data_IF_843372493898
#
_entry.id   IF_843372493898
#
_cell.length_a   1.000
_cell.length_b   1.000
_cell.length_c   1.000
_cell.angle_alpha   90.00
_cell.angle_beta   90.00
_cell.angle_gamma   90.00
#
_symmetry.space_group_name_H-M   'P 1'
#
loop_
_entity.id
_entity.type
_entity.pdbx_description
1 polymer ?
#
# COMPACT_ATOMS: atom_id res chain seq x y z
N UNK A 1 25.30 16.51 -12.25
CA UNK A 1 25.04 16.85 -11.32
C UNK A 1 23.59 17.42 -11.54
N UNK A 2 22.87 18.92 -12.18
CA UNK A 2 21.76 18.93 -13.05
C UNK A 2 20.32 18.05 -13.71
N UNK A 3 21.14 16.57 -14.47
CA UNK A 3 20.58 16.00 -14.75
C UNK A 3 20.30 14.67 -13.90
N UNK A 4 21.37 14.37 -13.13
CA UNK A 4 20.77 13.24 -12.22
C UNK A 4 20.20 13.68 -10.92
N UNK A 5 19.67 15.31 -10.34
CA UNK A 5 19.19 15.89 -9.50
C UNK A 5 17.34 15.71 -10.57
N UNK A 6 17.62 15.76 -11.94
CA UNK A 6 16.16 15.70 -12.76
C UNK A 6 15.63 14.77 -12.89
N UNK A 7 16.17 13.35 -13.01
CA UNK A 7 16.27 11.95 -12.60
C UNK A 7 15.55 11.52 -11.52
N UNK A 8 16.41 12.09 -10.21
CA UNK A 8 16.20 11.75 -9.01
C UNK A 8 14.72 12.30 -8.89
N UNK A 9 14.58 13.41 -8.77
CA UNK A 9 12.82 14.23 -8.95
C UNK A 9 11.70 13.45 -9.87
N UNK A 10 12.41 12.93 -11.17
CA UNK A 10 11.14 12.39 -11.83
C UNK A 10 10.95 10.73 -11.24
N UNK A 11 11.80 9.55 -10.22
CA UNK A 11 12.06 8.95 -9.96
C UNK A 11 11.12 8.79 -8.33
N UNK A 12 11.57 10.22 -7.40
CA UNK A 12 10.65 10.46 -6.53
C UNK A 12 9.04 10.61 -6.90
N UNK A 13 9.07 11.40 -7.95
CA UNK A 13 7.29 11.53 -8.32
C UNK A 13 6.58 10.19 -8.99
N UNK A 14 7.38 9.38 -9.18
CA UNK A 14 6.86 8.40 -10.04
C UNK A 14 6.69 7.15 -8.46
N UNK A 15 7.37 7.21 -7.81
CA UNK A 15 7.42 6.59 -6.31
C UNK A 15 6.53 7.31 -5.45
N UNK A 16 6.20 8.58 -5.10
CA UNK A 16 5.23 8.77 -4.72
C UNK A 16 3.61 8.91 -5.16
N UNK A 17 3.71 8.39 -6.49
CA UNK A 17 2.50 8.34 -7.00
C UNK A 17 2.38 6.63 -7.11
N UNK A 18 3.25 5.72 -7.59
CA UNK A 18 2.42 4.63 -7.13
C UNK A 18 2.33 4.35 -5.80
N UNK A 19 2.97 4.68 -4.67
CA UNK A 19 2.85 4.28 -3.38
C UNK A 19 1.43 5.09 -3.03
N UNK A 20 0.74 5.94 -3.54
CA UNK A 20 -0.51 6.70 -3.22
C UNK A 20 -1.46 5.47 -4.02
N UNK A 21 -1.45 5.08 -5.05
CA UNK A 21 -2.17 3.71 -6.00
C UNK A 21 -2.08 2.70 -4.50
N UNK A 22 -1.15 2.22 -4.59
CA UNK A 22 -1.15 1.16 -3.28
C UNK A 22 -1.72 1.51 -1.89
N UNK A 23 -1.64 2.99 -1.41
CA UNK A 23 -2.49 3.00 -0.41
C UNK A 23 -4.36 2.74 -0.84
N UNK A 24 -4.30 3.36 -2.13
CA UNK A 24 -6.00 3.32 -2.18
C UNK A 24 -6.05 1.97 -2.31
N UNK A 25 -5.47 1.08 -2.97
CA UNK A 25 -5.76 -0.34 -2.69
C UNK A 25 -6.00 -1.42 -1.74
N UNK A 26 -5.12 -0.79 -0.56
CA UNK A 26 -4.99 -1.32 0.81
C UNK A 26 -6.30 -0.63 1.79
N UNK A 27 -6.32 0.29 1.04
CA UNK A 27 -7.95 0.80 2.11
C UNK A 27 -9.19 0.23 1.37
N UNK A 28 -9.14 -0.31 -0.23
CA UNK A 28 -10.18 -1.21 -0.55
C UNK A 28 -10.09 -2.76 -0.28
N UNK A 29 -8.84 -3.14 0.03
CA UNK A 29 -8.70 -4.35 0.75
C UNK A 29 -9.75 -4.47 2.21
N UNK A 30 -9.42 -3.73 3.20
CA UNK A 30 -9.66 -3.58 4.56
C UNK A 30 -11.24 -3.12 4.27
N UNK A 31 -11.78 -2.58 3.02
CA UNK A 31 -13.46 -2.53 3.38
C UNK A 31 -13.55 -4.24 3.26
N UNK A 32 -13.20 -5.10 1.76
CA UNK A 32 -13.64 -5.88 1.25
C UNK A 32 -13.61 -6.67 2.76
N UNK A 33 -12.66 -6.68 3.71
CA UNK A 33 -12.26 -7.63 4.83
C UNK A 33 -13.11 -7.72 5.60
N UNK A 34 -13.44 -6.78 6.01
CA UNK A 34 -14.94 -6.03 6.62
C UNK A 34 -15.83 -6.67 6.30
N UNK A 35 -16.55 -6.48 4.89
CA UNK A 35 -17.63 -6.90 4.62
C UNK A 35 -17.87 -8.85 4.82
N UNK A 36 -16.54 -9.02 4.41
CA UNK A 36 -16.33 -11.04 4.55
C UNK A 36 -16.95 -11.10 6.41
N UNK A 37 -16.23 -10.47 6.59
CA UNK A 37 -15.88 -10.82 8.49
C UNK A 37 -16.76 -9.84 9.49
N UNK A 38 -18.08 -9.66 8.84
CA UNK A 38 -18.90 -8.46 9.40
C UNK A 38 -18.79 -8.79 10.92
N UNK A 39 -17.94 -7.94 12.00
CA UNK A 39 -18.29 -8.35 13.18
C UNK A 39 -19.29 -8.38 14.08
N UNK A 40 -20.68 -7.83 13.61
CA UNK A 40 -21.75 -8.04 14.15
C UNK A 40 -22.71 -9.25 13.38
N UNK A 41 -22.37 -10.15 12.45
CA UNK A 41 -23.19 -11.33 12.16
C UNK A 41 -23.12 -12.58 13.19
N UNK A 42 -24.38 -13.07 13.96
CA UNK A 42 -24.58 -13.29 14.55
C UNK A 42 -24.07 -14.80 14.30
N UNK A 43 -23.99 -15.17 12.99
CA UNK A 43 -23.90 -16.45 12.60
C UNK A 43 -22.72 -16.65 12.24
N UNK A 44 -21.60 -17.35 13.35
CA UNK A 44 -20.11 -17.19 12.52
C UNK A 44 -20.18 -18.48 11.46
N UNK A 45 -20.85 -19.22 10.84
CA UNK A 45 -20.92 -19.81 9.76
C UNK A 45 -21.02 -19.37 8.19
N UNK A 46 -21.68 -17.96 8.22
CA UNK A 46 -22.02 -17.42 7.10
C UNK A 46 -20.81 -16.01 6.94
N UNK A 47 -19.66 -16.32 7.83
CA UNK A 47 -18.21 -15.42 7.54
C UNK A 47 -17.52 -16.50 6.37
N UNK A 48 -17.08 -15.66 5.49
CA UNK A 48 -16.23 -15.99 4.49
C UNK A 48 -14.76 -15.76 5.09
N UNK A 49 -14.58 -16.43 5.72
CA UNK A 49 -12.85 -16.45 6.37
C UNK A 49 -11.69 -16.90 5.04
N UNK A 50 -12.31 -18.29 4.84
CA UNK A 50 -11.22 -18.20 3.20
C UNK A 50 -10.93 -16.92 2.21
N UNK A 51 -11.92 -16.41 1.68
CA UNK A 51 -11.86 -15.07 0.97
C UNK A 51 -11.11 -13.82 1.86
N UNK A 52 -11.61 -13.89 2.96
CA UNK A 52 -10.89 -12.72 3.70
C UNK A 52 -9.66 -13.20 3.71
N UNK A 53 -9.19 -14.31 4.10
CA UNK A 53 -7.77 -14.11 4.45
C UNK A 53 -6.84 -14.45 2.99
N UNK A 54 -7.51 -14.78 1.94
CA UNK A 54 -7.20 -13.98 0.49
C UNK A 54 -6.28 -12.43 0.34
N UNK A 55 -7.68 -12.32 0.97
CA UNK A 55 -7.86 -10.46 1.20
C UNK A 55 -7.09 -9.94 1.88
N UNK A 56 -6.46 -10.19 3.11
CA UNK A 56 -5.74 -10.38 3.99
C UNK A 56 -3.79 -10.38 3.62
N UNK A 57 -3.74 -11.32 3.37
CA UNK A 57 -2.84 -11.72 2.32
C UNK A 57 -2.37 -10.82 1.36
N UNK A 58 -2.97 -10.28 0.70
CA UNK A 58 -2.46 -9.20 -0.40
C UNK A 58 -2.71 -7.86 0.15
N UNK A 59 -3.39 -7.72 1.26
CA UNK A 59 -2.90 -6.57 2.27
C UNK A 59 -1.80 -6.61 2.85
N UNK A 60 -1.08 -7.24 3.31
CA UNK A 60 0.27 -7.90 3.68
C UNK A 60 1.31 -7.30 2.89
N UNK A 61 0.84 -7.93 1.55
CA UNK A 61 2.27 -7.62 0.35
C UNK A 61 1.98 -6.09 0.33
N UNK A 62 0.98 -5.43 0.21
CA UNK A 62 0.68 -4.25 -0.19
C UNK A 62 1.28 -3.11 1.28
N UNK A 63 1.08 -3.32 2.22
CA UNK A 63 1.50 -2.91 3.31
C UNK A 63 2.98 -3.13 3.04
N UNK A 64 3.78 -4.04 2.67
CA UNK A 64 4.94 -4.47 3.08
C UNK A 64 5.85 -3.65 1.82
N UNK A 65 5.12 -3.23 0.48
CA UNK A 65 5.24 -2.30 -0.30
C UNK A 65 5.36 -0.81 0.10
N UNK A 66 4.44 -0.91 0.09
CA UNK A 66 4.48 0.98 0.92
C UNK A 66 5.66 0.90 2.08
N UNK A 67 6.08 -0.01 2.32
CA UNK A 67 6.80 0.42 3.80
C UNK A 67 8.37 0.65 2.91
N UNK A 68 8.14 -0.35 1.61
CA UNK A 68 9.91 -0.25 1.25
C UNK A 68 9.48 1.18 0.32
N UNK A 69 8.20 1.50 -0.43
CA UNK A 69 8.77 2.56 -1.02
C UNK A 69 8.75 4.08 0.19
N UNK A 70 8.35 4.21 0.89
CA UNK A 70 8.29 4.92 1.84
C UNK A 70 10.31 5.01 1.97
N UNK A 71 10.77 3.79 2.57
CA UNK A 71 12.27 3.92 2.66
C UNK A 71 13.04 4.56 1.34
N UNK A 72 12.42 3.93 0.13
CA UNK A 72 13.24 4.68 -1.29
C UNK A 72 12.65 5.80 -1.70
N UNK A 73 11.93 6.38 -1.05
CA UNK A 73 11.06 8.10 -0.97
C UNK A 73 12.45 8.81 -0.30
N UNK A 74 12.52 8.40 1.22
CA UNK A 74 13.65 9.30 2.13
C UNK A 74 14.89 9.55 1.23
N UNK A 75 15.41 8.27 1.00
CA UNK A 75 16.58 8.24 0.07
C UNK A 75 16.79 9.30 -0.87
N UNK A 76 15.56 9.18 -1.39
CA UNK A 76 15.70 10.33 -3.19
C UNK A 76 15.55 11.49 -2.40
N UNK A 77 14.65 11.50 -1.60
CA UNK A 77 14.37 13.22 -0.67
C UNK A 77 16.17 13.62 0.12
N UNK A 78 16.62 12.82 0.66
CA UNK A 78 17.75 13.31 1.34
C UNK A 78 18.35 13.73 0.08
N UNK A 79 18.58 12.96 -0.68
CA UNK A 79 19.63 12.98 -1.79
C UNK A 79 19.35 14.25 -2.68
N UNK A 80 18.36 14.64 -3.19
CA UNK A 80 18.07 15.70 -3.57
C UNK A 80 17.77 17.34 -2.93
N UNK A 81 17.96 17.17 -1.26
CA UNK A 81 18.40 17.91 -0.96
C UNK A 81 16.75 19.06 -0.45
N UNK A 82 15.99 18.85 -0.24
CA UNK A 82 14.24 18.96 0.02
C UNK A 82 13.75 18.46 1.44
#
# INVERSE_FOLDING_TARGET
MKDEIMLARGRHALLVRERRELSLEGKGLVQVIRAKLDPFEPDLAKLNVEEAEVSIHRLKDVQAKIREMDAQIREITEAIGD
#
